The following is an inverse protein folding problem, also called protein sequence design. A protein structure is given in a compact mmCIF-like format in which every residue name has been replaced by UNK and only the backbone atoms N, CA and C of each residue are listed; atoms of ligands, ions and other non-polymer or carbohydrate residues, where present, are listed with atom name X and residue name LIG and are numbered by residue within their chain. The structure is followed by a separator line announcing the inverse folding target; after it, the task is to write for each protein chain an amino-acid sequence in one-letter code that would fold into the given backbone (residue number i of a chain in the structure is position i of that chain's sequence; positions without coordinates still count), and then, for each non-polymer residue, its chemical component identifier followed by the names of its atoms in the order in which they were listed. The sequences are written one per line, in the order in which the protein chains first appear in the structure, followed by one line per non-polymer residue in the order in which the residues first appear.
data_IF_198229474435
#
_entry.id   IF_198229474435
#
_cell.length_a   1.000
_cell.length_b   1.000
_cell.length_c   1.000
_cell.angle_alpha   90.00
_cell.angle_beta   90.00
_cell.angle_gamma   90.00
#
_symmetry.space_group_name_H-M   'P 1'
#
loop_
_entity.id
_entity.type
_entity.pdbx_description
1 polymer ?
#
# COMPACT_ATOMS: atom_id res chain seq x y z
N UNK A 1 7.71 6.32 9.75
CA UNK A 1 8.21 5.38 10.58
C UNK A 1 9.53 5.18 10.16
N UNK A 2 10.45 5.09 11.00
CA UNK A 2 11.71 4.52 11.50
C UNK A 2 11.32 3.10 11.81
N UNK A 3 12.37 2.65 11.00
CA UNK A 3 12.16 1.28 11.33
C UNK A 3 12.55 0.38 12.64
N UNK A 4 13.14 1.66 13.21
CA UNK A 4 13.37 1.66 14.89
C UNK A 4 12.46 1.40 15.66
N UNK A 5 11.57 2.50 15.31
CA UNK A 5 10.26 2.76 16.34
C UNK A 5 8.71 1.54 15.85
N UNK A 6 9.16 1.01 14.86
CA UNK A 6 8.40 0.06 14.13
C UNK A 6 8.69 -1.17 14.84
N UNK A 7 9.92 -1.77 15.23
CA UNK A 7 10.50 -2.83 15.88
C UNK A 7 10.58 -2.73 17.19
N UNK A 8 10.65 -1.74 17.98
CA UNK A 8 10.04 -1.52 19.73
C UNK A 8 8.44 -1.61 19.87
N UNK A 9 7.64 -1.45 18.81
CA UNK A 9 6.44 -1.70 18.81
C UNK A 9 5.90 -2.91 18.98
N UNK A 10 6.60 -3.73 17.85
CA UNK A 10 6.25 -4.99 17.76
C UNK A 10 6.54 -5.64 19.05
N UNK A 11 8.11 -5.30 19.35
CA UNK A 11 8.69 -6.02 21.17
C UNK A 11 7.16 -5.56 21.87
N UNK A 12 6.86 -4.37 22.20
CA UNK A 12 6.18 -3.90 23.21
C UNK A 12 5.00 -5.16 23.00
N UNK A 13 4.44 -4.68 21.78
CA UNK A 13 2.74 -5.58 21.92
C UNK A 13 3.41 -7.36 21.67
N UNK A 14 4.33 -7.78 21.34
CA UNK A 14 4.31 -8.82 21.84
C UNK A 14 4.63 -9.62 23.52
N UNK A 15 5.29 -8.67 23.99
CA UNK A 15 5.35 -8.52 25.14
C UNK A 15 4.39 -8.45 26.46
N UNK A 16 3.35 -7.56 25.48
CA UNK A 16 2.20 -7.39 26.26
C UNK A 16 0.84 -8.63 25.61
N UNK A 17 1.13 -9.54 24.80
CA UNK A 17 0.24 -10.86 24.31
C UNK A 17 -0.56 -10.46 23.49
N UNK A 18 0.03 -9.14 23.23
CA UNK A 18 -1.45 -8.14 22.38
C UNK A 18 -2.09 -8.77 21.06
N UNK A 19 -3.55 -8.65 20.85
CA UNK A 19 -4.33 -9.39 19.85
C UNK A 19 -4.92 -8.60 19.19
N UNK A 20 -4.68 -8.68 17.34
CA UNK A 20 -4.90 -7.63 16.47
C UNK A 20 -5.90 -8.17 15.46
N UNK A 21 -6.77 -7.52 14.87
CA UNK A 21 -7.26 -8.01 13.61
C UNK A 21 -6.27 -7.71 12.44
N UNK A 22 -6.60 -8.60 11.21
CA UNK A 22 -5.85 -8.28 9.93
C UNK A 22 -5.50 -7.30 9.70
N UNK A 23 -6.42 -6.01 9.68
CA UNK A 23 -6.06 -4.56 9.52
C UNK A 23 -5.02 -3.74 9.85
N UNK A 24 -5.26 -3.75 11.35
CA UNK A 24 -3.87 -3.50 12.31
C UNK A 24 -2.93 -4.01 12.56
N UNK A 25 -2.54 -5.13 12.07
CA UNK A 25 -1.29 -5.68 11.85
C UNK A 25 -0.81 -5.33 10.59
N UNK A 26 -1.18 -5.25 9.34
CA UNK A 26 -0.74 -4.37 8.30
C UNK A 26 -0.52 -2.82 8.28
N UNK A 27 -1.59 -1.93 8.73
CA UNK A 27 -1.19 -1.10 8.71
C UNK A 27 -0.64 -0.51 10.12
N UNK A 28 -0.33 -0.66 11.08
CA UNK A 28 0.67 -0.35 12.69
C UNK A 28 1.81 -1.00 12.51
N UNK A 29 1.48 -2.47 12.28
CA UNK A 29 3.17 -3.11 12.59
C UNK A 29 3.52 -3.54 11.68
N UNK A 30 2.96 -3.52 10.39
CA UNK A 30 3.39 -4.25 8.81
C UNK A 30 3.62 -5.72 8.95
N UNK A 31 2.49 -6.13 9.42
CA UNK A 31 3.04 -8.13 9.85
C UNK A 31 1.88 -8.42 8.83
N UNK A 32 1.96 -9.65 8.99
CA UNK A 32 1.08 -10.91 8.82
C UNK A 32 0.30 -11.97 9.53
N UNK A 33 -0.34 -12.28 9.88
CA UNK A 33 -0.68 -13.70 10.63
C UNK A 33 0.04 -14.57 9.93
N UNK A 34 0.66 -15.81 10.21
CA UNK A 34 1.61 -17.07 9.85
C UNK A 34 0.32 -17.64 9.29
N UNK A 35 0.18 -18.11 7.57
CA UNK A 35 -0.38 -19.34 7.34
C UNK A 35 -1.42 -20.29 8.21
N UNK A 36 -0.62 -20.70 8.88
CA UNK A 36 -1.64 -21.62 10.03
C UNK A 36 -1.79 -20.86 11.40
N UNK A 37 -1.56 -19.41 11.55
CA UNK A 37 -2.39 -19.04 12.99
C UNK A 37 -3.79 -18.97 13.39
N UNK A 38 -4.08 -19.58 14.08
CA UNK A 38 -5.86 -19.46 14.02
C UNK A 38 -6.05 -18.60 14.94
N UNK A 39 -7.33 -17.69 14.14
CA UNK A 39 -8.03 -16.55 15.09
C UNK A 39 -8.72 -16.97 15.91
N UNK A 40 -8.00 -16.73 17.35
CA UNK A 40 -9.07 -16.53 18.85
C UNK A 40 -9.98 -15.89 19.08
N UNK A 41 -10.42 -15.32 18.16
CA UNK A 41 -11.83 -14.04 17.92
C UNK A 41 -12.49 -13.89 16.71
N UNK A 42 -13.51 -14.16 16.25
CA UNK A 42 -14.17 -13.84 14.97
C UNK A 42 -15.29 -11.95 15.33
N UNK A 43 -15.05 -11.40 14.76
CA UNK A 43 -16.06 -9.77 15.11
C UNK A 43 -16.47 -10.02 14.02
N UNK A 44 -18.08 -9.44 13.50
CA UNK A 44 -18.83 -9.35 12.40
C UNK A 44 -18.36 -8.05 12.20
N UNK A 45 -18.48 -7.59 11.12
CA UNK A 45 -18.13 -6.07 10.39
C UNK A 45 -19.57 -5.93 10.05
N UNK A 46 -19.81 -4.34 10.06
CA UNK A 46 -21.02 -3.46 9.77
C UNK A 46 -21.43 -4.23 7.75
N UNK A 47 -20.92 -4.50 7.32
CA UNK A 47 -20.84 -5.23 6.11
C UNK A 47 -21.16 -6.66 5.71
N UNK A 48 -21.22 -7.34 7.04
CA UNK A 48 -21.62 -8.59 6.85
C UNK A 48 -20.78 -9.72 6.87
N UNK A 49 -19.77 -8.76 7.25
CA UNK A 49 -18.27 -10.02 6.94
C UNK A 49 -17.97 -10.08 8.13
N UNK A 50 -17.51 -11.40 8.50
CA UNK A 50 -16.67 -11.64 9.87
C UNK A 50 -14.93 -11.47 9.53
N UNK A 51 -14.23 -11.03 10.82
CA UNK A 51 -12.85 -10.50 10.66
C UNK A 51 -11.99 -11.92 11.81
N UNK A 52 -11.13 -12.58 11.88
CA UNK A 52 -10.40 -13.22 12.89
C UNK A 52 -9.02 -12.07 13.23
N UNK A 53 -9.10 -11.80 14.88
CA UNK A 53 -8.09 -11.39 15.46
C UNK A 53 -7.88 -12.54 15.83
N UNK A 54 -5.92 -11.70 15.64
CA UNK A 54 -4.68 -12.74 15.83
C UNK A 54 -3.28 -12.28 16.66
N UNK A 55 -3.33 -13.07 17.57
CA UNK A 55 -1.73 -13.04 18.40
C UNK A 55 -0.86 -12.51 17.78
N UNK A 56 -0.45 -11.28 18.45
CA UNK A 56 1.29 -10.76 17.20
C UNK A 56 2.22 -12.04 17.60
N UNK A 57 2.43 -12.44 18.31
CA UNK A 57 3.43 -13.77 18.66
C UNK A 57 3.13 -14.80 17.02
N UNK A 58 2.06 -15.09 16.76
CA UNK A 58 1.91 -15.74 15.41
C UNK A 58 1.90 -14.99 14.46
N UNK A 59 2.49 -13.49 14.21
CA UNK A 59 2.58 -13.21 13.40
C UNK A 59 3.99 -12.70 12.87
N UNK A 60 4.41 -12.37 11.06
CA UNK A 60 5.22 -12.60 10.47
C UNK A 60 5.86 -11.38 10.35
N UNK A 61 6.70 -10.29 9.97
CA UNK A 61 6.90 -9.07 9.48
C UNK A 61 6.51 -9.19 7.84
N UNK A 62 6.11 -8.78 6.96
CA UNK A 62 5.92 -8.16 5.72
C UNK A 62 7.33 -7.80 4.99
N UNK A 63 7.79 -8.44 4.60
CA UNK A 63 8.90 -8.29 3.86
C UNK A 63 8.72 -6.38 3.18
N UNK A 64 9.70 -5.83 3.74
CA UNK A 64 10.00 -4.85 3.25
C UNK A 64 10.64 -4.77 1.83
N UNK A 65 10.25 -4.40 0.91
CA UNK A 65 10.55 -4.39 -0.71
C UNK A 65 12.42 -3.70 -0.32
N UNK A 66 13.14 -4.41 -0.31
CA UNK A 66 14.26 -3.39 -0.42
C UNK A 66 14.44 -2.74 -1.37
N UNK A 67 14.24 -0.96 -1.74
CA UNK A 67 14.27 -0.16 -2.95
C UNK A 67 16.26 -0.92 -3.25
N UNK A 68 16.21 -1.73 -4.39
CA UNK A 68 17.13 -2.06 -5.00
C UNK A 68 17.24 -0.60 -5.99
N UNK A 69 18.68 -0.57 -6.15
CA UNK A 69 19.07 0.56 -7.47
C UNK A 69 18.42 -0.42 -8.79
N UNK A 70 17.47 0.36 -9.51
CA UNK A 70 17.28 -0.15 -10.83
C UNK A 70 18.11 -1.14 -11.73
N UNK A 71 17.77 -1.83 -12.26
CA UNK A 71 19.04 -2.65 -13.49
C UNK A 71 18.79 -1.82 -14.69
N UNK A 72 20.14 -1.64 -15.04
CA UNK A 72 20.15 -0.56 -16.50
C UNK A 72 18.87 -0.61 -17.43
N UNK A 73 18.74 -2.50 -17.55
CA UNK A 73 17.67 -3.12 -18.11
C UNK A 73 16.86 -2.06 -18.05
N UNK A 74 16.31 -2.18 -16.80
CA UNK A 74 14.92 -1.30 -16.12
C UNK A 74 14.80 0.33 -16.32
N UNK A 75 16.17 1.03 -16.14
CA UNK A 75 16.22 2.89 -16.56
C UNK A 75 15.62 2.56 -18.06
N UNK A 76 16.58 1.82 -19.03
CA UNK A 76 15.97 2.18 -20.41
C UNK A 76 14.89 1.53 -20.61
N UNK A 77 13.88 0.63 -19.82
CA UNK A 77 12.62 0.68 -20.32
C UNK A 77 11.35 1.39 -19.52
N UNK A 78 12.01 2.26 -18.45
CA UNK A 78 11.11 3.47 -17.90
C UNK A 78 11.91 5.07 -18.86
N UNK A 79 12.90 5.09 -19.30
CA UNK A 79 13.18 6.18 -20.60
C UNK A 79 11.97 6.12 -21.87
N UNK A 80 11.95 4.63 -22.06
CA UNK A 80 11.07 4.49 -23.45
C UNK A 80 9.41 4.69 -23.04
N UNK A 81 9.06 4.80 -22.15
CA UNK A 81 7.65 4.09 -21.71
C UNK A 81 7.53 5.67 -21.30
N UNK A 82 8.60 6.50 -20.75
CA UNK A 82 8.00 7.95 -20.57
C UNK A 82 8.37 8.70 -21.90
N UNK A 83 8.88 8.13 -23.23
CA UNK A 83 8.41 8.92 -24.10
C UNK A 83 7.23 8.83 -24.66
N UNK A 84 7.05 7.17 -25.12
CA UNK A 84 5.36 6.67 -25.11
C UNK A 84 4.10 7.29 -24.68
N UNK A 85 4.45 7.64 -23.11
CA UNK A 85 3.41 9.14 -22.50
C UNK A 85 3.35 9.94 -22.97
N UNK A 86 4.49 10.74 -23.35
CA UNK A 86 4.37 11.96 -24.23
C UNK A 86 3.70 11.94 -25.71
N UNK A 87 4.26 10.89 -26.15
CA UNK A 87 3.55 10.66 -27.38
C UNK A 87 1.94 10.36 -27.70
N UNK A 88 1.39 9.81 -26.58
CA UNK A 88 0.29 9.19 -26.66
C UNK A 88 -0.38 10.33 -25.74
N UNK A 89 -0.20 11.24 -25.39
CA UNK A 89 -0.39 12.83 -24.70
C UNK A 89 -1.40 12.60 -26.11
N UNK A 90 -3.17 12.86 -25.75
CA UNK A 90 -4.06 13.37 -26.56
C UNK A 90 -3.01 15.39 -26.17
N UNK A 91 -3.06 15.67 -27.32
CA UNK A 91 -2.94 17.07 -27.34
C UNK A 91 -4.37 17.87 -26.62
N UNK A 92 -4.24 18.49 -25.01
CA UNK A 92 -5.17 18.83 -25.21
C UNK A 92 -5.83 19.87 -26.36
N UNK A 93 -7.01 19.88 -26.68
CA UNK A 93 -8.04 20.95 -27.57
C UNK A 93 -7.66 22.36 -27.13
N UNK A 94 -7.16 23.20 -27.79
CA UNK A 94 -7.30 24.51 -27.09
C UNK A 94 -8.53 25.12 -27.25
N UNK A 95 -8.64 26.26 -26.29
CA UNK A 95 -9.96 26.57 -26.23
C UNK A 95 -10.59 27.14 -26.76
N UNK A 96 -11.65 26.81 -27.69
CA UNK A 96 -12.22 27.79 -28.90
C UNK A 96 -13.20 28.38 -28.07
N UNK A 97 -12.51 29.88 -27.74
CA UNK A 97 -13.18 30.57 -27.02
C UNK A 97 -13.20 32.33 -28.04
N UNK A 98 -12.30 32.32 -29.21
CA UNK A 98 -11.96 33.25 -29.91
C UNK A 98 -12.84 33.32 -31.32
N UNK A 99 -13.78 33.26 -31.95
CA UNK A 99 -14.77 34.07 -32.95
C UNK A 99 -16.11 33.96 -32.91
N UNK A 100 -16.62 34.49 -31.97
CA UNK A 100 -18.27 34.75 -31.96
C UNK A 100 -18.22 36.03 -31.57
N UNK A 101 -17.89 37.10 -32.16
CA UNK A 101 -17.98 38.74 -31.75
C UNK A 101 -17.92 39.74 -32.65
N UNK A 102 -17.66 39.57 -34.15
CA UNK A 102 -17.66 40.44 -34.98
C UNK A 102 -18.44 40.54 -36.55
N UNK A 103 -20.02 40.23 -35.59
CA UNK A 103 -21.13 40.59 -36.39
C UNK A 103 -22.39 40.58 -35.76
N UNK A 104 -22.63 41.89 -35.02
CA UNK A 104 -23.47 42.57 -34.42
C UNK A 104 -23.32 44.09 -34.65
#
# INVERSE_FOLDING_TARGET
MDDNELQKAREEAIAADKCFSKGRLRDEFRMKPKPDAIPIKFYKNDYGRKYGVYRIADCVPIRTIQRREPTEKQKRAREALALTRIFHQPQKAAPTSKLILENR
#
